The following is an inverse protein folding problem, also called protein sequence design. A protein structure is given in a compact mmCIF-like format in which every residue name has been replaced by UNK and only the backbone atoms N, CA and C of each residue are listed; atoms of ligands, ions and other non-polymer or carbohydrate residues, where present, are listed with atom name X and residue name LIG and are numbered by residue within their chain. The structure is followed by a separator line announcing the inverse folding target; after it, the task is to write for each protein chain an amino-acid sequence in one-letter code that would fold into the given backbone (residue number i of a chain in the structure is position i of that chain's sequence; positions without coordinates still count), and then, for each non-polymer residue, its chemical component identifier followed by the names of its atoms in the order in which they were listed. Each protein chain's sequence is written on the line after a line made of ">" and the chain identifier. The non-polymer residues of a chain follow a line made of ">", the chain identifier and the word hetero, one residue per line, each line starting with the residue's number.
data_IF_192439170746
#
_entry.id   IF_192439170746
#
_cell.length_a   1.000
_cell.length_b   1.000
_cell.length_c   1.000
_cell.angle_alpha   90.00
_cell.angle_beta   90.00
_cell.angle_gamma   90.00
#
_symmetry.space_group_name_H-M   'P 1'
#
loop_
_entity.id
_entity.type
_entity.pdbx_description
1 polymer ?
#
# COMPACT_ATOMS: atom_id res chain seq x y z
N UNK A 1 -25.34 24.59 -6.98
CA UNK A 1 -25.47 24.13 -5.15
C UNK A 1 -23.27 24.23 -5.32
N UNK A 2 -22.16 24.04 -4.72
CA UNK A 2 -21.48 24.02 -4.83
C UNK A 2 -20.59 23.03 -4.15
N UNK A 3 -19.62 22.14 -3.58
CA UNK A 3 -18.69 21.53 -2.84
C UNK A 3 -18.70 22.55 -1.70
N UNK A 4 -18.49 23.93 -1.46
CA UNK A 4 -17.75 24.84 -0.63
C UNK A 4 -19.45 25.25 0.11
N UNK A 5 -20.35 25.59 -0.74
CA UNK A 5 -21.64 25.85 -0.68
C UNK A 5 -22.12 24.77 0.36
N UNK A 6 -22.10 23.77 0.48
CA UNK A 6 -22.87 22.43 1.36
C UNK A 6 -22.25 22.36 2.41
N UNK A 7 -20.59 22.27 2.40
CA UNK A 7 -20.07 22.53 3.31
C UNK A 7 -20.24 23.49 4.66
N UNK A 8 -20.44 24.93 3.95
CA UNK A 8 -20.93 26.06 4.67
C UNK A 8 -22.33 26.21 5.20
N UNK A 9 -23.21 25.21 4.70
CA UNK A 9 -24.71 25.46 5.29
C UNK A 9 -24.75 23.81 6.12
N UNK A 10 -24.04 22.88 6.21
CA UNK A 10 -23.61 22.33 7.44
C UNK A 10 -23.16 22.55 8.33
N UNK A 11 -21.95 23.83 8.41
CA UNK A 11 -20.60 24.18 9.44
C UNK A 11 -21.13 23.95 10.62
N UNK A 12 -22.51 24.26 11.37
CA UNK A 12 -22.42 23.58 12.37
C UNK A 12 -22.59 22.38 12.99
N UNK A 13 -22.43 21.10 12.11
CA UNK A 13 -22.58 20.21 12.24
C UNK A 13 -21.11 19.24 11.99
N UNK A 14 -20.47 20.30 11.27
CA UNK A 14 -19.02 19.63 10.89
C UNK A 14 -17.99 18.70 11.47
N UNK A 15 -18.37 19.44 12.76
CA UNK A 15 -17.23 18.90 13.25
C UNK A 15 -17.55 17.15 13.89
N UNK A 16 -18.96 17.11 13.76
CA UNK A 16 -19.41 15.72 14.03
C UNK A 16 -19.92 15.02 12.44
N UNK A 17 -19.04 14.86 11.56
CA UNK A 17 -19.16 14.74 10.28
C UNK A 17 -17.72 14.01 9.80
N UNK A 18 -17.78 12.61 9.83
CA UNK A 18 -16.44 12.16 9.96
C UNK A 18 -16.03 11.78 8.04
N UNK A 19 -17.14 11.91 7.93
CA UNK A 19 -16.88 11.84 5.88
C UNK A 19 -18.07 12.09 4.84
N UNK A 20 -17.55 12.42 4.37
CA UNK A 20 -18.65 13.19 3.36
C UNK A 20 -18.85 12.55 1.81
N UNK A 21 -19.25 11.94 1.26
CA UNK A 21 -19.19 11.53 -0.19
C UNK A 21 -20.30 11.82 -1.37
N UNK A 22 -19.94 12.72 -1.61
CA UNK A 22 -21.13 13.40 -3.07
C UNK A 22 -21.16 12.36 -3.94
N UNK A 23 -22.86 12.04 -4.23
CA UNK A 23 -23.21 11.11 -5.18
C UNK A 23 -24.03 11.61 -5.96
N UNK A 24 -23.61 11.57 -7.45
CA UNK A 24 -25.00 11.70 -8.45
C UNK A 24 -26.17 10.70 -8.95
N UNK A 25 -26.88 10.92 -8.50
CA UNK A 25 -28.12 9.93 -9.34
C UNK A 25 -28.66 10.28 -10.40
N UNK A 26 -28.18 8.77 -10.90
CA UNK A 26 -28.37 9.17 -12.73
C UNK A 26 -29.75 9.19 -13.04
N UNK A 27 -29.72 10.39 -13.98
CA UNK A 27 -31.01 11.15 -14.41
C UNK A 27 -31.67 12.39 -13.96
N UNK A 28 -30.69 12.77 -12.78
CA UNK A 28 -31.09 13.89 -11.95
C UNK A 28 -30.13 15.12 -12.41
N UNK A 29 -30.43 16.03 -13.39
CA UNK A 29 -29.43 17.17 -14.15
C UNK A 29 -29.03 18.19 -12.41
N UNK A 30 -30.30 18.39 -11.52
CA UNK A 30 -30.25 19.01 -10.91
C UNK A 30 -29.92 18.99 -9.25
N UNK A 31 -30.37 17.56 -8.61
CA UNK A 31 -29.90 17.32 -7.91
C UNK A 31 -28.80 16.23 -7.54
N UNK A 32 -28.18 16.32 -6.77
CA UNK A 32 -27.31 15.40 -6.08
C UNK A 32 -27.52 14.74 -4.48
N UNK A 33 -26.86 13.84 -4.53
CA UNK A 33 -27.23 12.88 -3.06
C UNK A 33 -25.57 13.17 -2.34
N UNK A 34 -25.99 13.17 -0.39
CA UNK A 34 -24.58 13.34 0.06
C UNK A 34 -24.35 12.28 1.00
N UNK A 35 -23.94 11.61 0.76
CA UNK A 35 -23.19 10.00 1.97
C UNK A 35 -22.54 10.95 3.09
N UNK A 36 -23.15 10.74 4.29
CA UNK A 36 -22.83 11.34 5.49
C UNK A 36 -22.36 10.46 6.65
N UNK A 37 -21.23 10.31 7.39
CA UNK A 37 -21.28 9.35 8.19
C UNK A 37 -20.83 10.50 9.67
N UNK A 38 -21.19 10.20 10.26
CA UNK A 38 -20.87 11.02 11.82
C UNK A 38 -20.18 9.84 12.80
N UNK A 39 -20.20 10.65 13.73
CA UNK A 39 -19.23 10.06 14.68
C UNK A 39 -20.04 9.63 15.69
N UNK A 40 -21.20 9.59 16.58
CA UNK A 40 -22.27 9.08 16.77
C UNK A 40 -23.52 9.46 16.67
N UNK A 41 -24.46 8.48 16.60
CA UNK A 41 -25.90 8.57 16.38
C UNK A 41 -26.86 9.39 16.80
N UNK A 42 -26.61 10.09 18.00
CA UNK A 42 -26.90 11.21 18.60
C UNK A 42 -27.02 12.40 17.57
N UNK A 43 -25.96 12.55 17.09
CA UNK A 43 -25.34 13.42 16.18
C UNK A 43 -25.99 13.33 14.75
N UNK A 44 -26.75 12.40 14.27
CA UNK A 44 -26.96 12.32 13.09
C UNK A 44 -28.44 12.54 12.97
N UNK A 45 -28.88 12.36 14.32
CA UNK A 45 -30.35 12.40 14.69
C UNK A 45 -30.53 14.26 14.86
N UNK A 46 -30.01 14.93 15.42
CA UNK A 46 -29.55 16.37 15.75
C UNK A 46 -29.73 16.62 14.06
N UNK A 47 -28.73 16.10 13.24
CA UNK A 47 -28.63 16.90 11.73
C UNK A 47 -30.22 16.61 11.02
N UNK A 48 -30.64 15.31 11.19
CA UNK A 48 -32.10 15.11 10.57
C UNK A 48 -33.05 15.90 11.48
N UNK A 49 -33.19 15.94 12.57
CA UNK A 49 -34.13 17.34 13.39
C UNK A 49 -33.77 18.48 12.83
N UNK A 50 -32.84 19.13 12.02
CA UNK A 50 -32.28 20.09 11.78
C UNK A 50 -32.57 20.43 10.36
N UNK A 51 -32.38 19.88 9.86
CA UNK A 51 -32.15 19.95 8.37
C UNK A 51 -33.53 19.09 7.58
N UNK A 52 -33.99 17.83 7.86
CA UNK A 52 -35.40 17.35 7.23
C UNK A 52 -36.33 18.49 6.82
N UNK A 53 -36.37 18.49 5.53
CA UNK A 53 -37.68 19.34 5.45
C UNK A 53 -37.23 20.75 5.37
N UNK A 54 -36.54 21.37 5.19
CA UNK A 54 -35.84 22.54 5.34
C UNK A 54 -35.27 23.00 3.87
N UNK A 55 -35.38 23.84 3.16
CA UNK A 55 -34.93 25.13 2.20
C UNK A 55 -33.57 24.90 2.39
N UNK A 56 -32.49 24.49 1.59
CA UNK A 56 -30.84 25.26 1.69
C UNK A 56 -30.65 26.69 1.31
N UNK A 57 -31.37 27.70 0.38
CA UNK A 57 -31.60 29.02 0.73
C UNK A 57 -32.49 29.31 0.81
N UNK A 58 -33.08 30.87 1.11
CA UNK A 58 -34.38 30.76 0.64
C UNK A 58 -34.81 31.53 -1.04
N UNK A 59 -33.73 31.13 -1.41
CA UNK A 59 -33.93 31.61 -3.06
C UNK A 59 -34.26 30.26 -4.22
N UNK A 60 -34.12 28.97 -3.13
CA UNK A 60 -34.48 27.77 -3.94
C UNK A 60 -35.61 27.15 -3.29
N UNK A 61 -36.64 26.55 -3.88
CA UNK A 61 -37.37 26.06 -3.93
C UNK A 61 -37.66 24.83 -3.40
N UNK A 62 -36.72 24.10 -3.42
CA UNK A 62 -36.62 22.70 -3.11
C UNK A 62 -35.67 22.63 -2.01
N UNK A 63 -36.00 21.07 -0.72
CA UNK A 63 -35.74 21.17 0.94
C UNK A 63 -35.00 20.36 0.46
N UNK A 64 -34.14 19.70 1.34
CA UNK A 64 -33.07 18.76 1.90
C UNK A 64 -33.97 17.43 2.24
N UNK A 65 -33.92 16.36 1.63
CA UNK A 65 -34.29 15.18 2.54
C UNK A 65 -33.63 14.24 2.82
N UNK A 66 -33.26 14.25 4.05
CA UNK A 66 -32.24 13.82 4.92
C UNK A 66 -32.88 12.12 5.22
N UNK A 67 -32.44 11.03 5.04
CA UNK A 67 -32.55 9.84 4.95
C UNK A 67 -31.44 8.76 6.05
N UNK A 68 -32.03 7.98 6.52
CA UNK A 68 -30.78 7.25 7.35
C UNK A 68 -30.49 5.93 6.51
N UNK A 69 -29.27 5.49 6.46
CA UNK A 69 -28.86 4.37 5.37
C UNK A 69 -28.41 3.08 6.44
N UNK A 70 -29.05 1.97 6.06
CA UNK A 70 -28.61 0.85 7.27
C UNK A 70 -27.42 0.49 6.50
N UNK A 71 -27.09 0.32 4.99
CA UNK A 71 -25.90 -0.24 4.33
C UNK A 71 -25.33 0.55 2.72
N UNK A 72 -23.90 0.40 2.57
CA UNK A 72 -23.44 1.02 1.62
C UNK A 72 -22.67 0.36 1.04
N UNK A 73 -23.03 -0.86 -0.12
CA UNK A 73 -22.41 -1.34 -0.95
C UNK A 73 -21.55 -0.60 -2.01
N UNK A 74 -20.54 -0.73 -2.42
CA UNK A 74 -19.50 -0.02 -3.03
C UNK A 74 -19.11 -1.09 -4.49
N UNK A 75 -19.45 -0.50 -5.65
CA UNK A 75 -19.27 -1.59 -6.77
C UNK A 75 -17.35 -1.40 -7.00
N UNK A 76 -16.48 -2.55 -7.55
CA UNK A 76 -15.47 -3.10 -7.34
C UNK A 76 -14.35 -1.71 -8.19
N UNK A 77 -15.03 -1.29 -9.28
CA UNK A 77 -14.71 0.25 -9.66
C UNK A 77 -14.11 1.12 -8.55
N UNK A 78 -14.27 1.14 -7.61
CA UNK A 78 -13.93 2.25 -6.34
C UNK A 78 -12.64 1.79 -5.66
N UNK A 79 -12.81 0.66 -5.39
CA UNK A 79 -11.79 -0.41 -4.77
C UNK A 79 -10.43 -0.02 -4.33
N UNK A 80 -10.26 0.01 -5.91
CA UNK A 80 -8.36 1.01 -6.31
C UNK A 80 -7.91 1.87 -6.14
N UNK A 81 -9.30 2.56 -5.22
CA UNK A 81 -8.86 4.38 -4.23
C UNK A 81 -8.84 4.23 -3.13
N UNK A 82 -9.68 2.79 -2.04
CA UNK A 82 -9.52 2.82 -0.96
C UNK A 82 -9.31 0.96 -0.41
N UNK A 83 -9.14 0.74 -0.76
CA UNK A 83 -9.09 -0.76 -0.13
C UNK A 83 -7.37 -1.62 -0.10
N UNK A 84 -6.50 -1.16 0.26
CA UNK A 84 -5.22 -1.73 0.81
C UNK A 84 -5.35 -1.64 1.92
N UNK A 85 -6.21 -3.06 2.58
CA UNK A 85 -6.35 -3.40 4.10
C UNK A 85 -4.41 -3.44 5.01
N UNK A 86 -4.78 -2.60 5.68
CA UNK A 86 -3.43 -2.93 6.80
C UNK A 86 -2.08 -3.44 6.33
N UNK A 87 -0.99 -2.24 6.28
CA UNK A 87 -0.08 -1.98 6.54
C UNK A 87 0.42 -0.50 6.48
N UNK A 88 1.00 -0.20 7.88
CA UNK A 88 1.53 1.40 7.93
C UNK A 88 2.03 1.92 6.77
N UNK A 89 1.53 2.83 5.81
CA UNK A 89 2.23 3.27 5.18
C UNK A 89 0.92 5.07 4.86
N UNK A 90 1.52 5.68 5.41
CA UNK A 90 0.68 7.24 5.03
C UNK A 90 -0.49 7.65 4.16
N UNK A 91 -1.38 8.35 4.94
CA UNK A 91 -2.64 8.49 4.89
C UNK A 91 -3.03 9.38 3.78
N UNK A 92 -3.23 9.64 2.90
CA UNK A 92 -3.36 10.55 1.24
C UNK A 92 -3.48 11.80 2.16
N UNK A 93 -2.57 12.69 1.83
CA UNK A 93 -2.76 14.19 2.59
C UNK A 93 -3.81 14.97 1.90
N UNK A 94 -4.08 16.09 2.60
CA UNK A 94 -5.04 17.17 1.42
C UNK A 94 -4.18 18.05 0.54
N UNK A 95 -4.87 18.47 -0.24
CA UNK A 95 -4.59 18.58 -1.91
C UNK A 95 -4.03 20.29 -1.44
N UNK A 96 -4.75 20.90 -0.22
CA UNK A 96 -5.25 22.10 0.00
C UNK A 96 -4.50 22.83 0.96
N UNK A 97 -4.34 22.02 2.15
CA UNK A 97 -2.97 21.94 3.58
C UNK A 97 -2.06 21.37 3.47
N UNK A 98 -1.82 20.26 2.39
CA UNK A 98 -0.41 19.49 2.15
C UNK A 98 -1.07 18.64 4.06
N UNK A 99 -1.62 18.89 4.76
CA UNK A 99 -1.82 17.95 5.89
C UNK A 99 -2.44 16.84 5.70
N UNK A 100 -2.18 15.38 6.81
CA UNK A 100 -3.17 14.24 6.54
C UNK A 100 -4.32 14.05 6.63
N UNK A 101 -5.16 13.91 5.33
CA UNK A 101 -6.11 13.34 5.84
C UNK A 101 -6.39 12.32 7.05
N UNK A 102 -6.65 12.99 7.92
CA UNK A 102 -6.99 11.88 9.39
C UNK A 102 -8.69 12.73 9.57
N UNK A 103 -9.39 11.70 10.36
CA UNK A 103 -10.38 11.89 11.09
C UNK A 103 -10.54 12.69 12.31
N UNK A 104 -9.34 13.39 12.97
CA UNK A 104 -9.09 14.04 13.91
C UNK A 104 -9.35 15.58 13.56
N UNK A 105 -8.77 16.21 12.45
CA UNK A 105 -8.77 17.26 11.96
C UNK A 105 -10.23 17.62 11.62
N UNK A 106 -11.12 17.07 11.63
CA UNK A 106 -12.57 17.54 11.32
C UNK A 106 -12.64 16.73 9.69
N UNK A 107 -14.06 17.07 9.44
CA UNK A 107 -14.84 15.71 8.06
C UNK A 107 -13.71 16.41 6.67
N UNK A 108 -13.89 15.11 6.26
CA UNK A 108 -13.55 14.69 5.36
C UNK A 108 -14.39 14.90 3.91
N UNK A 109 -14.31 15.39 3.13
CA UNK A 109 -15.39 15.61 1.87
C UNK A 109 -14.28 14.77 0.73
N UNK A 110 -15.19 14.32 -0.16
CA UNK A 110 -14.53 12.97 -0.95
C UNK A 110 -15.91 13.98 -2.23
N UNK A 111 -15.14 14.33 -3.45
CA UNK A 111 -16.11 15.00 -4.38
C UNK A 111 -16.34 14.04 -5.29
N UNK A 112 -17.17 13.98 -6.58
CA UNK A 112 -17.44 13.19 -7.39
C UNK A 112 -16.28 12.75 -8.24
N UNK A 113 -15.17 13.52 -8.59
CA UNK A 113 -14.00 12.70 -9.42
C UNK A 113 -13.22 12.58 -8.38
N UNK A 114 -13.67 12.11 -7.44
CA UNK A 114 -13.02 11.25 -6.01
C UNK A 114 -11.78 11.73 -5.72
N UNK A 115 -11.83 12.96 -5.10
CA UNK A 115 -10.84 13.56 -4.67
C UNK A 115 -11.14 14.30 -2.96
N UNK A 116 -9.99 13.96 -2.47
CA UNK A 116 -10.12 13.97 -1.16
C UNK A 116 -9.88 15.39 -0.50
N UNK A 117 -10.86 16.40 0.68
CA UNK A 117 -10.27 17.31 1.15
C UNK A 117 -10.53 17.77 2.09
N UNK A 118 -9.84 18.18 3.53
CA UNK A 118 -10.90 18.45 4.54
C UNK A 118 -12.01 19.31 4.19
N UNK A 119 -13.01 19.64 5.04
CA UNK A 119 -14.33 20.07 4.70
C UNK A 119 -13.51 21.79 5.02
N UNK A 120 -13.18 21.98 6.08
CA UNK A 120 -12.19 23.79 6.32
C UNK A 120 -11.62 23.69 4.75
N UNK A 121 -10.96 23.37 4.39
CA UNK A 121 -10.09 23.45 3.02
C UNK A 121 -10.59 23.87 1.96
N UNK A 122 -12.03 22.65 1.84
CA UNK A 122 -12.73 23.15 0.59
C UNK A 122 -14.05 24.25 0.87
N UNK A 123 -14.07 24.56 2.01
CA UNK A 123 -15.00 25.52 2.37
C UNK A 123 -15.00 27.07 2.19
N UNK A 124 -13.45 26.95 1.95
CA UNK A 124 -12.53 28.21 1.17
C UNK A 124 -12.13 27.97 0.24
N UNK A 125 -12.13 27.23 -0.49
CA UNK A 125 -12.42 27.28 -1.96
C UNK A 125 -13.28 28.36 -2.69
N UNK A 126 -13.08 29.37 -3.38
CA UNK A 126 -14.28 30.27 -3.94
C UNK A 126 -14.68 29.17 -5.30
N UNK A 127 -13.82 28.79 -6.11
CA UNK A 127 -14.03 28.21 -7.46
C UNK A 127 -15.05 26.81 -7.14
N UNK A 128 -16.01 26.98 -8.27
CA UNK A 128 -16.66 25.30 -8.26
C UNK A 128 -16.62 24.17 -8.89
N UNK A 129 -15.04 24.53 -9.37
CA UNK A 129 -14.64 23.39 -9.74
C UNK A 129 -13.38 22.54 -8.51
N UNK A 130 -12.86 21.33 -8.57
CA UNK A 130 -12.67 20.34 -8.03
C UNK A 130 -10.69 21.33 -8.29
N UNK A 131 -10.15 21.56 -7.08
CA UNK A 131 -8.84 21.77 -6.53
C UNK A 131 -7.78 20.89 -7.41
N UNK A 132 -7.91 19.87 -7.99
CA UNK A 132 -7.13 19.00 -8.07
C UNK A 132 -6.92 18.32 -9.64
N UNK A 133 -8.47 18.12 -10.10
CA UNK A 133 -9.01 17.99 -11.67
C UNK A 133 -9.64 18.98 -11.86
N UNK A 134 -10.11 20.09 -11.88
CA UNK A 134 -10.37 21.31 -12.05
C UNK A 134 -12.09 20.68 -12.60
N UNK A 135 -12.45 19.53 -12.08
CA UNK A 135 -13.68 19.07 -13.15
C UNK A 135 -15.01 20.09 -11.89
N UNK A 136 -16.05 20.43 -12.52
CA UNK A 136 -16.87 21.52 -11.71
C UNK A 136 -18.39 21.04 -12.27
N UNK A 137 -18.55 20.78 -10.69
CA UNK A 137 -19.93 20.18 -11.01
C UNK A 137 -21.22 20.78 -11.91
N UNK A 138 -20.99 22.58 -11.84
CA UNK A 138 -22.23 23.01 -12.28
C UNK A 138 -21.64 22.49 -13.99
N UNK A 139 -23.00 21.95 -15.17
CA UNK A 139 -22.48 21.73 -16.28
C UNK A 139 -22.91 23.30 -16.96
N UNK A 140 -21.73 23.50 -17.43
CA UNK A 140 -21.77 24.91 -18.03
C UNK A 140 -23.18 24.95 -18.53
N UNK A 141 -24.11 25.83 -18.73
CA UNK A 141 -25.23 26.34 -19.84
C UNK A 141 -24.54 25.60 -21.03
N UNK A 142 -25.50 25.13 -21.87
CA UNK A 142 -25.18 24.44 -23.09
C UNK A 142 -24.27 25.37 -23.88
N UNK A 143 -23.05 25.18 -23.94
CA UNK A 143 -21.84 26.13 -24.44
C UNK A 143 -22.29 26.49 -26.04
N UNK A 144 -22.64 27.41 -26.09
CA UNK A 144 -22.88 27.95 -27.52
C UNK A 144 -21.75 28.41 -28.70
N UNK A 145 -21.68 28.70 -29.84
CA UNK A 145 -20.90 29.21 -30.61
C UNK A 145 -21.35 30.66 -30.69
N UNK A 146 -20.09 32.24 -30.31
CA UNK A 146 -20.30 33.61 -29.86
C UNK A 146 -20.77 33.77 -31.15
N UNK A 147 -20.98 33.80 -32.64
CA UNK A 147 -21.19 34.45 -33.72
C UNK A 147 -22.57 33.40 -33.99
N UNK A 148 -22.51 32.38 -34.09
CA UNK A 148 -23.67 31.83 -35.16
C UNK A 148 -24.58 31.29 -33.90
N UNK A 149 -24.24 31.30 -32.40
CA UNK A 149 -25.06 30.63 -31.48
C UNK A 149 -25.83 28.54 -31.64
N UNK A 150 -25.16 28.23 -32.00
CA UNK A 150 -25.11 26.80 -32.42
C UNK A 150 -24.40 26.76 -31.29
N UNK A 151 -24.95 25.55 -30.85
CA UNK A 151 -24.48 24.35 -29.66
C UNK A 151 -23.94 23.01 -30.56
N UNK A 152 -23.54 22.76 -31.89
CA UNK A 152 -23.09 21.56 -32.04
C UNK A 152 -21.57 21.88 -32.53
N UNK A 153 -20.83 21.03 -32.63
CA UNK A 153 -18.98 21.31 -33.15
C UNK A 153 -18.46 22.24 -32.51
N UNK A 154 -18.10 22.37 -31.15
CA UNK A 154 -18.14 23.61 -30.82
C UNK A 154 -16.52 23.31 -30.59
N UNK A 155 -15.47 24.42 -30.23
CA UNK A 155 -14.34 24.69 -30.44
C UNK A 155 -13.92 25.93 -29.11
N UNK A 156 -13.13 25.31 -28.32
CA UNK A 156 -12.52 26.60 -27.58
C UNK A 156 -11.45 27.15 -27.31
N UNK A 157 -10.97 28.23 -27.53
CA UNK A 157 -9.63 28.76 -27.72
C UNK A 157 -8.87 28.39 -26.45
N UNK A 158 -7.56 27.73 -26.51
CA UNK A 158 -6.79 27.58 -25.15
C UNK A 158 -6.27 28.52 -24.91
N UNK A 159 -6.17 29.63 -25.49
CA UNK A 159 -5.38 30.95 -25.42
C UNK A 159 -6.65 31.44 -24.63
N UNK A 160 -7.24 32.25 -24.89
CA UNK A 160 -8.08 32.98 -24.53
C UNK A 160 -9.97 32.74 -24.14
N UNK A 161 -10.05 31.77 -24.49
CA UNK A 161 -11.89 31.35 -23.87
C UNK A 161 -12.55 31.13 -25.36
N UNK A 162 -12.50 32.07 -25.81
CA UNK A 162 -13.41 32.30 -27.77
C UNK A 162 -14.32 30.93 -27.84
N UNK A 163 -15.43 30.86 -27.89
CA UNK A 163 -15.84 29.20 -28.57
C UNK A 163 -16.88 29.53 -29.62
N UNK A 164 -15.84 28.92 -30.60
CA UNK A 164 -16.54 28.86 -32.52
C UNK A 164 -17.21 27.77 -32.61
N UNK A 165 -17.64 27.61 -33.54
CA UNK A 165 -18.09 26.37 -34.24
C UNK A 165 -16.56 25.73 -35.58
N UNK A 166 -16.98 24.87 -35.60
CA UNK A 166 -15.87 24.53 -36.29
C UNK A 166 -15.99 24.35 -37.80
N UNK A 167 -15.03 23.88 -38.65
CA UNK A 167 -14.44 23.91 -40.31
C UNK A 167 -15.91 23.75 -41.11
N UNK A 168 -16.74 22.30 -40.61
CA UNK A 168 -17.68 22.29 -40.99
C UNK A 168 -19.32 22.46 -41.28
N UNK A 169 -19.24 23.67 -39.93
CA UNK A 169 -20.20 24.66 -39.71
C UNK A 169 -19.55 25.54 -40.61
N UNK A 170 -19.50 27.10 -40.04
CA UNK A 170 -19.46 28.46 -40.37
C UNK A 170 -18.05 28.68 -40.29
N UNK A 171 -17.16 27.86 -39.34
CA UNK A 171 -15.98 27.67 -38.88
C UNK A 171 -15.05 28.93 -38.22
N UNK A 172 -16.21 29.57 -37.36
CA UNK A 172 -15.61 30.51 -36.17
C UNK A 172 -14.36 30.34 -35.98
N UNK A 173 -14.27 29.20 -35.26
CA UNK A 173 -13.21 28.83 -34.44
C UNK A 173 -11.66 29.46 -35.75
N UNK A 174 -11.88 28.68 -36.66
CA UNK A 174 -10.83 29.00 -37.56
C UNK A 174 -10.49 30.50 -37.57
N UNK A 175 -11.63 31.10 -37.94
CA UNK A 175 -11.71 32.76 -38.14
C UNK A 175 -10.67 33.63 -37.21
N UNK A 176 -11.51 32.77 -35.80
CA UNK A 176 -11.00 33.45 -34.56
C UNK A 176 -9.18 33.11 -34.65
N UNK A 177 -8.71 32.32 -34.94
CA UNK A 177 -7.11 31.79 -35.25
C UNK A 177 -6.59 32.93 -36.23
N UNK A 178 -7.39 32.99 -37.59
CA UNK A 178 -6.58 33.84 -38.01
C UNK A 178 -6.64 35.00 -37.67
N UNK A 179 -7.66 35.55 -37.13
CA UNK A 179 -7.70 37.01 -36.46
C UNK A 179 -6.58 37.51 -35.71
N UNK A 180 -6.98 36.43 -34.50
CA UNK A 180 -6.05 36.38 -33.48
C UNK A 180 -4.71 35.72 -33.20
N UNK A 181 -4.06 35.25 -34.03
CA UNK A 181 -3.23 34.16 -33.90
C UNK A 181 -3.06 33.57 -32.81
N UNK A 182 -4.21 33.31 -32.06
CA UNK A 182 -4.99 32.29 -31.27
C UNK A 182 -4.65 30.29 -31.72
N UNK A 183 -3.15 29.87 -31.85
CA UNK A 183 -3.33 28.26 -32.43
C UNK A 183 -3.82 27.24 -32.12
N UNK A 184 -4.25 27.21 -30.83
CA UNK A 184 -4.93 26.27 -30.36
C UNK A 184 -6.21 26.04 -30.33
N UNK A 185 -6.58 24.93 -30.06
CA UNK A 185 -8.48 25.08 -29.79
C UNK A 185 -8.72 23.88 -29.57
N UNK A 186 -9.46 23.61 -28.29
CA UNK A 186 -10.05 22.28 -27.58
C UNK A 186 -11.43 21.93 -28.42
N UNK A 187 -11.51 20.23 -28.80
CA UNK A 187 -13.11 20.33 -29.60
C UNK A 187 -13.93 19.61 -28.06
N UNK A 188 -14.75 20.39 -28.11
CA UNK A 188 -15.29 20.25 -26.64
C UNK A 188 -16.20 19.05 -26.66
N UNK A 189 -16.69 18.28 -27.21
CA UNK A 189 -17.21 17.02 -27.29
C UNK A 189 -16.02 15.62 -27.35
N UNK A 190 -15.36 16.18 -27.65
CA UNK A 190 -14.00 15.17 -27.78
C UNK A 190 -12.69 14.78 -26.96
N UNK A 191 -12.86 16.64 -26.47
CA UNK A 191 -11.55 17.35 -25.57
C UNK A 191 -10.25 17.32 -25.97
N UNK A 192 -10.03 16.81 -27.68
CA UNK A 192 -8.99 16.58 -28.33
C UNK A 192 -8.44 18.48 -28.61
N UNK A 193 -7.24 18.53 -28.24
CA UNK A 193 -6.79 20.25 -29.05
C UNK A 193 -6.14 19.86 -30.43
N UNK A 194 -6.14 20.62 -31.32
CA UNK A 194 -6.16 21.08 -32.42
C UNK A 194 -5.21 22.31 -32.46
N UNK A 195 -3.63 22.23 -33.38
CA UNK A 195 -2.96 23.08 -33.55
C UNK A 195 -2.86 23.76 -35.03
N UNK A 196 -3.89 24.89 -35.00
CA UNK A 196 -3.83 25.30 -36.21
C UNK A 196 -3.12 25.84 -37.16
N UNK A 197 -1.39 26.32 -36.44
CA UNK A 197 -0.51 26.16 -37.21
C UNK A 197 0.13 25.12 -37.44
N UNK A 198 0.38 23.76 -37.12
CA UNK A 198 0.66 22.54 -37.74
C UNK A 198 -0.52 21.67 -38.36
N UNK A 199 -1.68 22.13 -38.31
CA UNK A 199 -2.49 21.50 -39.01
C UNK A 199 -2.83 19.97 -38.40
N UNK A 200 -3.08 19.74 -37.61
CA UNK A 200 -2.55 18.23 -36.47
C UNK A 200 -3.10 18.66 -34.76
N UNK A 201 -3.98 17.61 -34.61
CA UNK A 201 -3.99 17.48 -33.13
C UNK A 201 -3.11 17.34 -32.42
N UNK A 202 -2.58 17.84 -31.37
CA UNK A 202 -1.62 17.96 -30.26
C UNK A 202 -1.07 16.68 -29.68
N UNK A 203 -2.63 15.68 -29.43
CA UNK A 203 -2.03 14.56 -28.76
C UNK A 203 -1.43 13.63 -29.40
N UNK A 204 -0.44 12.86 -28.80
CA UNK A 204 0.02 11.42 -29.45
C UNK A 204 -0.84 10.52 -28.48
N UNK A 205 -1.62 10.69 -27.59
CA UNK A 205 -2.17 9.31 -26.57
C UNK A 205 -3.74 10.00 -26.38
N UNK A 206 -4.75 9.02 -26.87
CA UNK A 206 -5.69 9.81 -26.46
C UNK A 206 -6.63 8.62 -25.71
N UNK A 207 -7.20 9.46 -24.87
CA UNK A 207 -8.23 8.06 -23.66
C UNK A 207 -9.31 7.43 -24.01
N UNK A 208 -9.69 6.47 -24.52
CA UNK A 208 -10.94 5.92 -24.68
C UNK A 208 -11.71 5.89 -23.57
N UNK A 209 -13.09 6.68 -24.65
CA UNK A 209 -14.23 6.89 -24.39
C UNK A 209 -15.10 5.77 -23.03
N UNK A 210 -14.79 4.39 -23.31
CA UNK A 210 -15.35 3.39 -22.54
C UNK A 210 -14.66 2.63 -21.88
N UNK A 211 -13.08 3.28 -21.85
CA UNK A 211 -12.40 1.83 -21.00
C UNK A 211 -11.01 2.95 -20.27
N UNK A 212 -10.86 4.66 -20.10
CA UNK A 212 -9.68 5.20 -19.56
C UNK A 212 -8.80 4.64 -19.91
N UNK A 213 -8.44 4.07 -20.88
CA UNK A 213 -6.92 3.63 -21.26
C UNK A 213 -6.69 4.53 -22.52
N UNK A 214 -5.08 5.25 -22.21
CA UNK A 214 -4.45 5.84 -22.96
C UNK A 214 -3.97 4.45 -24.02
N UNK A 215 -4.78 5.19 -25.33
CA UNK A 215 -4.07 4.74 -26.91
C UNK A 215 -3.62 5.49 -27.72
N UNK A 216 -1.98 5.59 -27.87
CA UNK A 216 -1.14 6.06 -29.42
C UNK A 216 -1.77 5.99 -30.36
N UNK A 217 -1.95 7.45 -30.98
CA UNK A 217 -2.27 7.72 -32.37
C UNK A 217 -1.03 7.86 -33.66
N UNK A 218 -0.77 6.67 -34.15
CA UNK A 218 0.50 6.61 -35.06
C UNK A 218 -0.33 7.58 -36.24
N UNK A 219 0.14 8.56 -36.44
CA UNK A 219 0.13 9.57 -37.74
C UNK A 219 1.00 9.81 -38.85
N UNK A 220 1.59 9.46 -40.16
CA UNK A 220 2.27 10.34 -40.22
C UNK A 220 2.43 10.78 -40.83
N UNK A 221 3.96 11.80 -41.06
CA UNK A 221 4.38 12.80 -41.79
C UNK A 221 4.28 14.29 -41.65
N UNK A 222 5.28 14.87 -41.30
CA UNK A 222 5.08 16.49 -41.15
C UNK A 222 6.15 16.71 -41.80
N UNK A 223 5.81 17.57 -43.37
CA UNK A 223 6.97 18.72 -43.65
C UNK A 223 7.77 18.32 -44.98
N UNK A 224 7.13 19.08 -46.28
CA UNK A 224 7.95 19.34 -47.50
C UNK A 224 7.42 20.52 -47.57
N UNK A 225 8.82 21.54 -47.58
CA UNK A 225 8.37 22.97 -47.87
C UNK A 225 7.86 23.03 -49.81
N UNK A 226 7.13 24.10 -49.88
CA UNK A 226 7.06 24.21 -51.61
C UNK A 226 6.41 23.55 -52.88
N UNK A 227 5.03 23.83 -52.76
CA UNK A 227 4.70 24.27 -54.13
C UNK A 227 4.63 22.77 -54.91
N UNK A 228 3.64 21.35 -54.79
CA UNK A 228 3.11 21.02 -55.85
C UNK A 228 1.74 20.63 -55.66
N UNK A 229 0.99 20.88 -56.46
CA UNK A 229 -0.78 20.48 -56.97
C UNK A 229 -0.22 18.83 -57.04
N UNK A 230 -1.17 18.08 -56.70
CA UNK A 230 -1.47 16.60 -57.02
C UNK A 230 -0.14 15.79 -56.55
N UNK A 231 0.28 15.01 -55.23
CA UNK A 231 0.68 13.95 -55.36
C UNK A 231 0.22 12.76 -55.39
N UNK A 232 0.02 11.35 -56.10
CA UNK A 232 -0.51 10.38 -55.90
C UNK A 232 0.37 9.39 -55.03
N UNK A 233 0.33 9.33 -53.83
CA UNK A 233 1.20 9.00 -52.98
C UNK A 233 1.08 7.20 -52.86
N UNK A 234 1.55 6.87 -53.89
CA UNK A 234 2.26 5.17 -53.88
C UNK A 234 3.55 5.31 -55.13
N UNK A 235 4.55 4.91 -53.94
CA UNK A 235 5.69 3.95 -54.31
C UNK A 235 6.69 4.28 -52.89
N UNK A 236 7.00 2.70 -52.91
CA UNK A 236 8.36 2.22 -52.13
C UNK A 236 9.20 3.20 -50.83
N UNK A 237 9.28 3.06 -49.92
CA UNK A 237 10.12 3.29 -48.91
C UNK A 237 11.75 3.05 -49.35
N UNK A 238 12.73 3.89 -50.14
CA UNK A 238 14.04 3.94 -50.70
C UNK A 238 15.12 4.03 -49.61
N UNK A 239 15.43 2.99 -49.29
CA UNK A 239 16.97 2.75 -48.37
C UNK A 239 17.57 3.92 -47.84
N UNK A 240 17.38 4.86 -48.43
CA UNK A 240 18.04 6.05 -47.93
C UNK A 240 17.56 6.68 -46.60
N UNK A 241 15.93 6.59 -46.50
CA UNK A 241 15.38 6.98 -45.27
C UNK A 241 15.73 6.24 -44.04
N UNK A 242 15.68 4.61 -44.21
CA UNK A 242 16.11 4.04 -43.47
C UNK A 242 17.86 4.28 -42.90
N UNK A 243 18.44 4.60 -43.86
CA UNK A 243 19.89 4.64 -43.45
C UNK A 243 20.00 6.28 -42.43
N UNK A 244 18.92 7.35 -43.08
CA UNK A 244 19.40 8.52 -42.08
C UNK A 244 18.56 8.29 -40.54
N UNK A 245 17.67 7.25 -40.82
CA UNK A 245 17.21 6.87 -39.48
C UNK A 245 17.92 6.01 -38.71
N UNK A 246 18.43 5.59 -39.64
CA UNK A 246 19.32 4.42 -38.41
C UNK A 246 20.60 5.56 -38.07
N UNK A 247 21.38 6.51 -38.41
CA UNK A 247 22.15 7.38 -38.31
C UNK A 247 22.23 8.26 -37.16
N UNK A 248 20.10 8.62 -36.95
CA UNK A 248 19.79 9.82 -35.25
C UNK A 248 19.57 8.33 -34.77
N UNK A 249 19.20 7.52 -34.69
CA UNK A 249 18.98 6.34 -33.40
C UNK A 249 20.28 6.31 -33.35
N UNK A 250 22.03 6.14 -33.62
CA UNK A 250 22.78 5.89 -33.22
C UNK A 250 23.29 6.42 -32.26
N UNK A 251 22.96 8.16 -32.88
CA UNK A 251 22.97 9.50 -31.75
C UNK A 251 22.20 9.29 -30.56
N UNK A 252 20.77 8.97 -30.72
CA UNK A 252 20.25 8.74 -29.54
C UNK A 252 20.41 7.94 -28.40
N UNK A 253 20.68 6.84 -29.29
CA UNK A 253 21.68 5.91 -28.47
C UNK A 253 23.05 6.50 -26.97
N UNK A 254 23.82 6.72 -28.04
CA UNK A 254 25.06 7.57 -27.68
C UNK A 254 24.79 8.67 -26.74
N UNK A 255 23.86 9.40 -27.01
CA UNK A 255 23.59 10.55 -25.73
C UNK A 255 22.70 9.81 -24.73
N UNK A 256 21.95 8.82 -24.91
CA UNK A 256 21.14 8.21 -23.65
C UNK A 256 22.09 7.66 -22.93
N UNK A 257 23.19 6.70 -23.18
CA UNK A 257 24.38 6.07 -22.69
C UNK A 257 25.30 7.14 -22.21
N UNK A 258 25.70 8.62 -22.37
CA UNK A 258 26.37 9.72 -22.40
C UNK A 258 25.56 10.09 -20.94
N UNK A 259 24.15 10.04 -21.39
CA UNK A 259 23.27 10.58 -20.21
C UNK A 259 23.41 9.97 -18.98
N UNK A 260 22.74 8.48 -18.88
CA UNK A 260 23.04 7.64 -17.98
C UNK A 260 24.12 7.43 -17.39
N UNK A 261 25.50 7.38 -18.11
CA UNK A 261 26.82 7.48 -17.35
C UNK A 261 27.21 8.86 -16.79
N UNK A 262 26.25 9.95 -16.95
CA UNK A 262 26.27 11.12 -16.27
C UNK A 262 25.79 10.97 -14.73
N UNK A 263 24.37 10.42 -14.82
CA UNK A 263 23.68 10.30 -13.87
C UNK A 263 24.28 9.51 -12.95
N UNK A 264 24.35 8.31 -13.37
CA UNK A 264 25.52 6.98 -12.85
C UNK A 264 26.46 7.87 -11.75
N UNK A 265 27.38 8.88 -12.49
CA UNK A 265 28.76 9.72 -12.00
C UNK A 265 28.01 10.40 -10.40
N UNK A 266 27.39 10.86 -11.23
CA UNK A 266 26.48 12.23 -9.76
C UNK A 266 25.76 11.34 -8.87
N UNK A 267 25.22 10.01 -8.88
CA UNK A 267 24.25 9.52 -7.94
C UNK A 267 25.98 8.46 -7.40
N UNK A 268 27.17 8.17 -7.66
CA UNK A 268 28.16 7.70 -6.93
C UNK A 268 28.40 8.82 -6.05
N UNK A 269 28.67 9.93 -6.42
CA UNK A 269 29.11 10.92 -5.72
C UNK A 269 28.38 11.52 -4.67
N UNK A 270 27.07 11.36 -4.72
CA UNK A 270 26.41 11.77 -3.11
C UNK A 270 26.09 10.51 -3.05
N UNK A 271 26.09 9.24 -2.98
CA UNK A 271 26.23 8.17 -2.23
C UNK A 271 27.03 8.38 -1.57
N UNK A 272 28.54 8.22 -1.97
CA UNK A 272 29.87 8.79 -1.40
C UNK A 272 29.53 9.45 -0.52
N UNK A 273 29.64 11.01 -0.63
CA UNK A 273 29.33 11.85 0.24
C UNK A 273 28.07 11.84 1.41
N UNK A 274 27.30 11.22 1.36
CA UNK A 274 26.43 10.67 2.36
C UNK A 274 27.14 9.75 2.58
N UNK A 275 27.70 8.53 2.64
CA UNK A 275 28.41 7.90 3.42
C UNK A 275 29.74 8.34 4.06
N UNK A 276 29.96 9.49 3.64
CA UNK A 276 31.29 9.82 4.46
C UNK A 276 30.72 10.80 5.66
N UNK A 277 29.61 11.75 5.47
CA UNK A 277 28.57 11.82 6.47
C UNK A 277 28.20 11.16 7.55
N UNK A 278 27.75 9.65 7.24
CA UNK A 278 27.10 8.77 8.02
C UNK A 278 28.51 8.58 9.36
N UNK A 279 29.43 7.86 8.67
CA UNK A 279 30.34 7.65 9.10
C UNK A 279 30.92 8.28 9.89
N UNK A 280 31.44 9.91 9.76
CA UNK A 280 31.63 10.90 10.13
C UNK A 280 30.58 11.51 11.78
N UNK A 281 29.57 11.04 11.43
CA UNK A 281 28.60 11.42 12.73
C UNK A 281 28.51 9.80 13.80
N UNK A 282 28.51 8.70 12.83
CA UNK A 282 28.83 7.67 13.64
C UNK A 282 29.93 7.59 15.03
N UNK A 283 31.35 8.33 14.02
CA UNK A 283 32.49 7.81 14.72
C UNK A 283 32.51 9.69 15.72
N UNK A 284 31.86 10.56 15.84
CA UNK A 284 31.20 11.35 16.77
C UNK A 284 30.17 11.10 17.66
N UNK A 285 29.30 10.04 17.53
CA UNK A 285 28.41 9.41 18.71
C UNK A 285 29.29 8.43 19.25
N UNK A 286 29.77 7.73 18.48
CA UNK A 286 30.96 6.73 19.32
C UNK A 286 31.59 7.37 20.31
N UNK A 287 32.41 8.72 19.85
CA UNK A 287 33.45 9.46 21.02
C UNK A 287 32.55 9.73 22.35
N UNK A 288 31.50 10.80 21.59
CA UNK A 288 30.45 11.35 23.00
C UNK A 288 30.02 10.24 23.72
N UNK A 289 29.98 8.96 23.15
CA UNK A 289 29.30 7.73 24.45
C UNK A 289 30.55 7.50 25.00
N UNK A 290 31.83 7.10 24.44
CA UNK A 290 32.60 6.96 25.08
C UNK A 290 33.18 7.95 26.62
N UNK A 291 33.10 9.18 25.54
CA UNK A 291 33.28 10.25 27.02
C UNK A 291 32.39 10.13 27.84
N UNK A 292 31.01 10.16 27.75
CA UNK A 292 29.94 9.94 28.81
C UNK A 292 30.29 9.34 29.53
N UNK A 293 30.48 7.99 29.16
CA UNK A 293 31.02 6.46 29.88
C UNK A 293 32.01 6.86 30.98
N UNK A 294 32.51 7.91 30.63
CA UNK A 294 34.37 7.72 31.14
C UNK A 294 33.97 8.87 32.43
N UNK A 295 33.23 9.78 31.85
CA UNK A 295 33.02 10.75 32.63
C UNK A 295 31.53 10.42 33.83
N UNK A 296 31.32 9.46 33.76
CA UNK A 296 30.25 8.67 34.68
C UNK A 296 30.49 7.51 36.06
N UNK A 297 30.70 8.69 36.92
CA UNK A 297 31.61 7.45 38.09
C UNK A 297 30.54 6.62 38.63
N UNK A 298 29.39 6.88 38.29
CA UNK A 298 28.18 5.67 38.53
C UNK A 298 28.08 4.71 37.49
N UNK A 299 28.62 4.82 36.68
CA UNK A 299 27.80 3.79 35.29
C UNK A 299 29.24 3.06 34.84
N UNK A 300 30.96 3.78 35.66
CA UNK A 300 31.99 2.86 35.96
C UNK A 300 31.72 1.68 36.80
N UNK A 301 31.51 2.06 37.96
CA UNK A 301 30.55 1.40 39.17
C UNK A 301 30.06 0.27 38.57
N UNK A 302 28.75 0.33 37.93
CA UNK A 302 27.33 -0.42 37.81
C UNK A 302 28.19 -1.31 36.35
N UNK A 303 29.42 -1.32 35.79
CA UNK A 303 30.20 -1.59 34.72
C UNK A 303 31.07 -3.08 35.12
N UNK A 304 31.85 -2.05 36.80
CA UNK A 304 32.41 -3.00 37.16
C UNK A 304 32.06 -4.28 37.47
N UNK A 305 30.96 -4.04 38.42
CA UNK A 305 29.94 -4.77 38.84
C UNK A 305 29.40 -6.01 37.89
N UNK A 306 28.94 -5.36 36.99
CA UNK A 306 28.47 -6.56 35.85
C UNK A 306 29.77 -7.52 35.15
N UNK A 307 30.82 -6.99 34.98
CA UNK A 307 31.77 -7.76 34.62
C UNK A 307 31.82 -8.64 35.83
N UNK A 308 31.70 -8.37 37.15
CA UNK A 308 31.96 -9.15 38.15
C UNK A 308 31.11 -10.55 37.92
N UNK A 309 30.15 -9.64 38.14
CA UNK A 309 28.66 -10.98 38.20
C UNK A 309 29.03 -12.07 36.75
N UNK A 310 29.52 -11.54 35.63
CA UNK A 310 29.76 -11.97 34.63
C UNK A 310 30.76 -13.21 34.59
N UNK A 311 31.99 -12.74 35.70
CA UNK A 311 32.78 -13.99 35.65
C UNK A 311 32.35 -15.12 36.98
N UNK A 312 31.55 -14.12 38.34
CA UNK A 312 31.24 -15.82 39.21
C UNK A 312 29.82 -16.16 38.59
N UNK A 313 28.92 -15.47 37.29
CA UNK A 313 28.67 -16.69 36.88
C UNK A 313 29.04 -18.03 35.73
N UNK A 314 30.58 -17.18 35.16
CA UNK A 314 31.34 -18.20 34.48
C UNK A 314 31.40 -19.43 35.33
N UNK A 315 32.02 -19.02 36.83
CA UNK A 315 32.58 -19.85 37.68
C UNK A 315 31.63 -21.04 38.19
N UNK A 316 30.58 -20.42 38.11
CA UNK A 316 29.03 -21.26 38.68
C UNK A 316 28.96 -21.99 37.98
N UNK A 317 28.81 -21.94 36.52
CA UNK A 317 28.23 -22.71 35.25
C UNK A 317 29.41 -23.49 34.92
N UNK A 318 31.17 -23.44 35.29
CA UNK A 318 31.97 -24.89 35.20
C UNK A 318 31.72 -25.42 36.35
N UNK A 319 31.28 -24.98 37.18
CA UNK A 319 31.48 -26.11 38.69
C UNK A 319 29.77 -27.04 38.47
N UNK A 320 29.03 -26.22 37.83
CA UNK A 320 27.73 -27.12 37.45
C UNK A 320 28.01 -27.99 36.61
N UNK A 321 28.58 -28.11 35.49
CA UNK A 321 28.67 -28.80 34.54
C UNK A 321 29.79 -29.89 35.00
N UNK A 322 30.94 -29.52 35.94
CA UNK A 322 31.72 -30.38 36.33
C UNK A 322 30.44 -31.43 37.66
N UNK A 323 29.85 -30.87 38.57
CA UNK A 323 28.61 -31.83 39.15
C UNK A 323 27.78 -32.54 38.39
N UNK A 324 27.39 -32.48 37.09
CA UNK A 324 26.54 -32.90 35.85
C UNK A 324 27.69 -34.36 35.74
N UNK A 325 28.68 -33.83 35.47
CA UNK A 325 29.63 -34.92 34.69
C UNK A 325 30.25 -35.90 35.97
N UNK A 326 30.32 -35.18 37.46
CA UNK A 326 30.13 -36.13 38.45
C UNK A 326 28.93 -37.18 38.72
N UNK A 327 27.99 -36.45 38.50
CA UNK A 327 26.55 -37.42 38.94
C UNK A 327 26.74 -38.35 37.57
N UNK A 328 26.34 -37.61 36.53
CA UNK A 328 26.59 -39.18 35.31
C UNK A 328 27.88 -40.29 35.64
N UNK A 329 28.86 -39.76 35.85
CA UNK A 329 29.33 -40.88 36.47
C UNK A 329 29.12 -41.59 37.59
N UNK A 330 28.81 -41.71 38.37
CA UNK A 330 28.38 -42.27 39.46
C UNK A 330 27.06 -42.97 39.57
N UNK A 331 25.64 -42.52 38.50
CA UNK A 331 24.72 -43.04 38.10
C UNK A 331 25.36 -44.46 37.26
N UNK A 332 26.35 -44.67 36.15
CA UNK A 332 26.67 -45.29 35.69
C UNK A 332 27.52 -46.13 36.42
N UNK A 333 27.97 -45.79 37.67
CA UNK A 333 28.80 -46.95 38.70
C UNK A 333 27.70 -47.74 38.88
N UNK A 334 26.71 -47.22 39.44
CA UNK A 334 25.34 -47.54 40.43
C UNK A 334 24.99 -48.59 39.29
N UNK A 335 24.34 -48.35 38.21
CA UNK A 335 23.95 -49.34 36.97
C UNK A 335 25.16 -50.25 36.95
N UNK A 336 26.30 -50.39 36.95
CA UNK A 336 27.62 -51.07 36.82
C UNK A 336 27.19 -52.24 37.95
N UNK A 337 26.60 -51.70 38.94
CA UNK A 337 26.85 -52.76 40.48
C UNK A 337 25.16 -53.61 40.29
N UNK A 338 24.38 -52.30 39.91
CA UNK A 338 23.09 -53.47 39.54
C UNK A 338 22.92 -54.56 39.13
N UNK A 339 24.04 -54.37 37.68
CA UNK A 339 23.74 -55.50 37.01
C UNK A 339 24.58 -56.20 37.45
N UNK A 340 25.76 -55.70 38.01
CA UNK A 340 26.42 -57.29 38.70
C UNK A 340 25.56 -57.96 39.96
N UNK A 341 25.04 -57.27 40.69
CA UNK A 341 24.65 -57.73 41.80
C UNK A 341 23.48 -59.03 41.73
N UNK A 342 22.67 -58.32 40.63
CA UNK A 342 21.74 -58.97 39.69
C UNK A 342 21.71 -60.06 39.16
N UNK A 343 23.31 -60.25 38.20
CA UNK A 343 23.66 -61.80 38.33
C UNK A 343 24.38 -62.75 38.85
N UNK A 344 25.29 -61.99 39.71
CA UNK A 344 25.00 -62.76 40.93
C UNK A 344 23.66 -63.14 42.08
N UNK A 345 22.77 -62.67 42.45
CA UNK A 345 21.52 -63.38 42.60
C UNK A 345 21.37 -63.99 41.82
N UNK A 346 21.10 -64.14 40.56
CA UNK A 346 20.51 -65.30 39.00
C UNK A 346 21.14 -66.26 39.61
N UNK A 347 22.68 -66.23 39.56
CA UNK A 347 23.42 -67.54 40.05
C UNK A 347 23.14 -67.92 41.13
N UNK A 348 23.24 -67.46 42.52
CA UNK A 348 22.53 -67.83 43.69
C UNK A 348 21.32 -68.66 43.41
N UNK A 349 20.50 -68.01 43.32
CA UNK A 349 19.26 -68.72 43.21
C UNK A 349 18.97 -69.83 42.16
N UNK A 350 19.73 -69.78 40.70
CA UNK A 350 20.32 -71.21 40.11
C UNK A 350 20.65 -72.20 40.85
N UNK A 351 21.66 -72.00 41.68
CA UNK A 351 22.49 -72.79 42.69
C UNK A 351 21.08 -73.66 43.76
N UNK A 352 20.58 -72.32 44.28
CA UNK A 352 19.59 -73.13 45.82
C UNK A 352 18.43 -73.91 44.37
N UNK A 353 17.98 -73.78 43.63
CA UNK A 353 16.92 -74.14 42.20
C UNK A 353 17.49 -76.01 42.70
N UNK A 354 18.98 -75.83 42.00
CA UNK A 354 19.83 -77.13 41.61
C UNK A 354 19.65 -78.24 43.08
N UNK A 355 19.99 -77.27 44.14
CA UNK A 355 20.27 -78.07 45.41
C UNK A 355 18.95 -78.56 45.70
N UNK A 356 18.24 -77.90 45.57
CA UNK A 356 16.68 -78.43 45.59
C UNK A 356 16.35 -79.21 45.06
N UNK A 357 16.56 -79.51 44.00
CA UNK A 357 15.68 -80.45 43.14
C UNK A 357 16.88 -81.97 43.65
N UNK A 358 18.46 -81.30 43.32
CA UNK A 358 19.11 -82.76 44.41
C UNK A 358 18.30 -83.17 45.49
N UNK A 359 18.27 -82.27 46.54
CA UNK A 359 17.57 -82.87 48.30
C UNK A 359 16.16 -83.04 47.72
N UNK A 360 15.61 -82.87 46.60
CA UNK A 360 13.94 -83.72 46.47
C UNK A 360 14.63 -85.11 45.81
N UNK A 361 15.59 -85.21 44.93
CA UNK A 361 15.46 -86.58 44.08
C UNK A 361 16.09 -87.29 45.47
N UNK A 362 16.99 -86.96 46.56
CA UNK A 362 17.42 -87.56 47.50
C UNK A 362 17.05 -88.34 48.38
N UNK A 363 15.52 -87.47 48.71
CA UNK A 363 14.57 -87.50 50.00
C UNK A 363 13.46 -88.62 48.78
N UNK A 364 13.47 -88.62 47.82
CA UNK A 364 12.51 -89.72 46.93
C UNK A 364 13.45 -91.00 47.11
N UNK A 365 14.47 -91.27 47.17
CA UNK A 365 15.49 -92.03 46.82
C UNK A 365 15.49 -93.00 48.55
N UNK A 366 15.36 -91.85 49.42
CA UNK A 366 15.35 -92.55 50.96
C UNK A 366 13.92 -93.22 51.23
N UNK A 367 12.79 -92.49 50.32
CA UNK A 367 11.66 -93.01 50.73
C UNK A 367 11.35 -94.25 49.92
N UNK A 368 11.89 -94.29 48.84
CA UNK A 368 11.74 -95.44 47.77
C UNK A 368 12.51 -96.70 48.32
N UNK A 369 13.55 -96.46 49.38
CA UNK A 369 14.68 -97.35 49.90
C UNK A 369 13.49 -97.94 51.31
N UNK A 370 13.06 -97.00 51.72
CA UNK A 370 12.51 -97.39 53.27
C UNK A 370 10.92 -98.48 52.71
N UNK A 371 10.60 -98.12 51.36
CA UNK A 371 9.40 -99.08 50.88
C UNK A 371 9.61 -100.34 50.90
N UNK A 372 11.16 -100.85 50.67
CA UNK A 372 11.53 -101.96 50.05
C UNK A 372 12.25 -103.40 51.52
N UNK A 373 11.83 -102.85 52.47
CA UNK A 373 11.87 -103.58 53.57
C UNK A 373 10.58 -104.26 54.00
N UNK A 374 9.99 -105.69 53.82
CA UNK A 374 9.28 -106.02 54.52
C UNK A 374 9.94 -106.45 56.20
N UNK A 375 9.42 -106.03 57.07
CA UNK A 375 9.60 -106.24 57.72
C UNK A 375 9.75 -108.17 58.58
N UNK A 376 10.67 -108.60 59.11
CA UNK A 376 10.89 -109.94 59.07
C UNK A 376 9.93 -109.92 60.89
N UNK A 377 9.05 -110.86 61.22
CA UNK A 377 8.38 -110.76 62.82
C UNK A 377 9.03 -112.16 63.16
N UNK A 378 9.25 -112.32 64.44
CA UNK A 378 9.41 -113.20 65.35
C UNK A 378 10.54 -114.30 65.29
N UNK A 379 10.63 -114.18 66.67
CA UNK A 379 11.23 -115.95 67.34
C UNK A 379 12.74 -115.85 67.60
N UNK A 380 13.56 -115.81 68.88
CA UNK A 380 13.19 -116.92 69.98
C UNK A 380 14.62 -117.55 70.12
N UNK A 381 15.07 -117.56 71.20
CA UNK A 381 15.76 -118.44 71.89
C UNK A 381 17.19 -118.32 71.51
#
# INVERSE_FOLDING_TARGET
>A
MTYADFCQFCGSFIHHMLEMRIVRNDGMEDNYSVLIRFDDQSSADNFYKHFNGKCFSSLEVEICRVLFTVDVQFTGSIEHAQASAVSNMEQPSCPVCLERLDQDMGGILTTICNHSFHCSCISKWTDSSCPVCRFCQQQPEKSSCFVCQTSENLWMCVICGYIGCGRYREGHAIRHWKETEHCYSLELETRRVWDYAGDNYVHRLIQSKTDGKLVALNHRCAWANDGCGTCECGLEPGIGDALLNSKVEAIVNEYNELLTTQLENQKMYFESLLENIEQETEQGISKAVEQAISQNPKLLKLQAKLDKLVEEKKFLDDINDNLLKNLEIWEGKIAEIEERDKKDLNLKDKRIKDLQEELSSLITSLEIGNAAEPSPTSNHV
#
